data_IF_801422084621
#
_entry.id   IF_801422084621
#
_cell.length_a   1.000
_cell.length_b   1.000
_cell.length_c   1.000
_cell.angle_alpha   90.00
_cell.angle_beta   90.00
_cell.angle_gamma   90.00
#
_symmetry.space_group_name_H-M   'P 1'
#
loop_
_entity.id
_entity.type
_entity.pdbx_description
1 polymer ?
#
# COMPACT_ATOMS: atom_id res chain seq x y z
N UNK A 1 13.85 -27.20 5.13
CA UNK A 1 14.00 -25.40 5.83
C UNK A 1 13.72 -24.85 4.58
N UNK A 2 12.75 -24.99 3.11
CA UNK A 2 12.16 -24.36 2.85
C UNK A 2 10.76 -24.18 3.21
N UNK A 3 10.67 -25.08 3.43
CA UNK A 3 8.39 -24.93 3.90
C UNK A 3 8.42 -23.98 4.34
N UNK A 4 8.66 -22.95 4.94
CA UNK A 4 8.54 -21.58 6.03
C UNK A 4 8.94 -20.01 5.19
N UNK A 5 9.68 -20.24 4.27
CA UNK A 5 10.25 -18.87 3.06
C UNK A 5 9.13 -18.56 2.60
N UNK A 6 8.36 -17.29 3.17
CA UNK A 6 7.53 -16.56 2.35
C UNK A 6 7.38 -15.44 1.13
N UNK A 7 8.72 -15.41 1.27
CA UNK A 7 10.03 -14.23 0.23
C UNK A 7 10.13 -12.90 1.11
N UNK A 8 10.35 -11.95 0.43
CA UNK A 8 10.80 -10.39 0.71
C UNK A 8 9.24 -9.99 1.20
N UNK A 9 8.54 -10.22 1.47
CA UNK A 9 7.02 -9.68 2.05
C UNK A 9 6.71 -8.70 1.00
N UNK A 10 6.55 -8.90 -0.39
CA UNK A 10 6.01 -8.48 -1.28
C UNK A 10 4.74 -9.84 -1.45
N UNK A 11 3.88 -8.81 -1.70
CA UNK A 11 2.23 -9.24 -1.91
C UNK A 11 2.19 -10.38 -3.08
N UNK A 12 1.60 -11.07 -3.61
CA UNK A 12 1.13 -12.40 -4.69
C UNK A 12 0.80 -10.83 -6.21
N UNK A 13 1.88 -11.13 -6.98
CA UNK A 13 2.06 -10.13 -8.49
C UNK A 13 2.14 -8.93 -7.61
N UNK A 14 2.95 -8.25 -6.70
CA UNK A 14 3.09 -6.90 -6.27
C UNK A 14 2.08 -6.26 -6.36
N UNK A 15 0.78 -6.51 -6.24
CA UNK A 15 -0.67 -5.20 -6.06
C UNK A 15 -0.46 -4.65 -4.73
N UNK A 16 -0.28 -3.11 -5.23
CA UNK A 16 -0.51 -2.68 -4.02
C UNK A 16 -1.97 -2.50 -3.03
N UNK A 17 -2.46 -2.25 -1.86
CA UNK A 17 -3.57 -2.06 -2.01
C UNK A 17 -3.84 -0.40 -0.90
N UNK A 18 -5.18 -0.10 -1.10
CA UNK A 18 -5.13 0.94 -0.25
C UNK A 18 -4.19 1.13 1.48
N UNK A 19 -4.52 -0.33 2.06
CA UNK A 19 -4.27 -0.12 2.70
C UNK A 19 -2.37 -0.07 3.52
N UNK A 20 -1.94 -0.12 2.61
CA UNK A 20 -0.73 -0.20 2.49
C UNK A 20 -0.12 1.28 2.62
N UNK A 21 -0.40 1.96 1.86
CA UNK A 21 -0.30 3.61 2.02
C UNK A 21 -1.99 4.42 3.35
N UNK A 22 -2.81 3.78 3.47
CA UNK A 22 -3.43 4.66 4.43
C UNK A 22 -3.09 4.20 5.72
N UNK A 23 -2.31 3.36 6.08
CA UNK A 23 -1.42 2.94 7.68
C UNK A 23 -0.63 4.34 7.73
N UNK A 24 0.15 4.86 6.90
CA UNK A 24 1.14 5.81 7.04
C UNK A 24 0.56 7.30 6.98
N UNK A 25 -0.41 7.19 6.37
CA UNK A 25 -1.95 8.76 5.87
C UNK A 25 -2.37 8.38 7.48
N UNK A 26 -3.06 7.56 8.41
CA UNK A 26 -3.41 7.74 9.31
C UNK A 26 -1.94 7.75 10.54
N UNK A 27 -0.90 7.50 10.42
CA UNK A 27 -0.08 7.46 11.00
C UNK A 27 0.60 8.91 11.18
N UNK A 28 0.69 9.97 10.15
CA UNK A 28 1.12 11.26 9.93
C UNK A 28 -0.09 12.08 10.12
N UNK A 29 -1.19 11.74 10.13
CA UNK A 29 -2.35 12.67 10.64
C UNK A 29 -2.19 12.65 12.15
N UNK A 30 -2.23 10.96 12.79
CA UNK A 30 -2.19 11.10 14.06
C UNK A 30 -0.71 11.86 15.16
N UNK A 31 0.59 12.29 14.34
CA UNK A 31 1.59 12.58 14.49
C UNK A 31 1.03 14.15 13.75
N UNK A 32 -0.09 14.86 13.38
CA UNK A 32 0.37 15.73 13.34
C UNK A 32 0.64 16.89 12.01
N UNK A 33 1.34 15.63 10.95
CA UNK A 33 2.20 16.21 10.01
C UNK A 33 1.34 16.30 8.89
N UNK A 34 0.03 16.06 8.56
CA UNK A 34 -0.74 16.10 7.33
C UNK A 34 -1.86 16.58 8.38
N UNK A 35 -2.80 16.97 7.32
CA UNK A 35 -4.56 17.17 7.87
C UNK A 35 -5.25 15.93 7.33
N UNK A 36 -6.11 15.36 8.81
CA UNK A 36 -7.05 14.64 8.07
C UNK A 36 -7.73 14.66 6.42
N UNK A 37 -7.95 14.07 5.93
CA UNK A 37 -8.95 14.39 4.57
C UNK A 37 -8.10 14.79 3.38
N UNK A 38 -6.55 15.01 3.76
CA UNK A 38 -5.46 16.16 2.87
C UNK A 38 -5.40 15.04 1.93
N UNK A 39 -5.04 13.93 1.95
CA UNK A 39 -4.64 12.51 0.78
C UNK A 39 -5.44 11.34 0.99
N UNK A 40 -5.65 10.66 -0.06
CA UNK A 40 -5.73 9.39 0.05
C UNK A 40 -5.11 8.43 -0.42
N UNK A 41 -4.72 6.89 -0.68
CA UNK A 41 -4.06 5.87 -1.38
C UNK A 41 -3.72 6.06 -2.55
N UNK A 42 -4.79 6.50 -3.27
CA UNK A 42 -5.00 6.62 -4.86
C UNK A 42 -4.45 7.77 -5.46
N UNK A 43 -3.92 9.09 -4.22
CA UNK A 43 -2.76 9.75 -4.64
C UNK A 43 -1.49 9.15 -5.11
N UNK A 44 -0.69 8.20 -4.19
CA UNK A 44 0.11 7.88 -3.91
C UNK A 44 0.64 6.50 -5.04
N UNK A 45 -0.12 5.77 -5.65
CA UNK A 45 -0.28 4.42 -6.14
C UNK A 45 -1.46 4.21 -6.86
N UNK A 46 -0.43 3.58 -8.25
CA UNK A 46 -1.56 2.85 -9.00
C UNK A 46 -1.13 1.65 -9.78
N UNK A 47 -2.57 0.69 -9.69
CA UNK A 47 -1.61 -0.56 -10.01
C UNK A 47 -2.13 -0.64 -11.97
N UNK A 48 -2.66 0.49 -12.59
CA UNK A 48 -2.95 0.54 -13.95
C UNK A 48 -2.24 -0.17 -14.73
N UNK A 49 -0.77 0.11 -14.56
CA UNK A 49 0.72 -1.10 -15.61
C UNK A 49 0.98 -1.99 -14.87
N UNK A 50 0.19 -2.65 -13.51
CA UNK A 50 0.57 -3.90 -13.61
C UNK A 50 -0.26 -5.18 -14.36
N UNK A 51 0.30 -5.70 -15.09
CA UNK A 51 -0.44 -6.63 -15.60
C UNK A 51 -1.44 -7.61 -15.38
N UNK A 52 -1.34 -7.39 -13.85
CA UNK A 52 -2.07 -8.50 -12.91
C UNK A 52 -3.42 -7.88 -12.69
N UNK A 53 -3.69 -6.66 -12.28
CA UNK A 53 -4.56 -5.51 -12.12
C UNK A 53 -5.82 -5.92 -12.98
N UNK A 54 -6.95 -6.07 -12.53
CA UNK A 54 -7.95 -6.52 -13.05
C UNK A 54 -9.26 -5.38 -12.96
N UNK A 55 -9.00 -3.91 -12.52
CA UNK A 55 -9.78 -3.01 -12.44
C UNK A 55 -10.64 -2.95 -11.50
#
# INVERSE_FOLDING_TARGET
>A
MAKYWKGFGVREHALLQDSDVQFWIDWLVKDGRISEGQYKPSDFYTNEYNPYFKG
#
